data_IF_690612596296
#
_entry.id   IF_690612596296
#
_cell.length_a   1.000
_cell.length_b   1.000
_cell.length_c   1.000
_cell.angle_alpha   90.00
_cell.angle_beta   90.00
_cell.angle_gamma   90.00
#
_symmetry.space_group_name_H-M   'P 1'
#
loop_
_entity.id
_entity.type
_entity.pdbx_description
1 polymer ?
#
# COMPACT_ATOMS: atom_id res chain seq x y z
N UNK A 1 19.83 13.96 35.97
CA UNK A 1 19.30 12.75 35.05
C UNK A 1 18.45 12.81 35.46
N UNK A 2 16.90 13.33 35.33
CA UNK A 2 15.77 12.35 35.78
C UNK A 2 15.38 10.46 35.21
N UNK A 3 15.65 9.83 35.39
CA UNK A 3 15.25 8.38 35.17
C UNK A 3 13.87 7.88 35.42
N UNK A 4 13.36 8.30 33.68
CA UNK A 4 12.63 7.77 33.09
C UNK A 4 11.97 6.23 33.53
N UNK A 5 11.36 5.86 34.30
CA UNK A 5 10.94 4.62 34.42
C UNK A 5 9.77 4.40 33.56
N UNK A 6 10.02 3.28 32.56
CA UNK A 6 9.10 2.80 31.72
C UNK A 6 8.37 1.76 32.54
N UNK A 7 7.32 1.61 32.58
CA UNK A 7 6.53 0.34 33.20
C UNK A 7 6.91 -0.65 32.46
N UNK A 8 7.61 -2.18 32.28
CA UNK A 8 7.64 -3.27 31.58
C UNK A 8 6.93 -3.47 30.92
N UNK A 9 5.21 -3.78 31.24
CA UNK A 9 3.93 -3.98 31.33
C UNK A 9 3.69 -3.11 29.47
N UNK A 10 4.62 -1.75 29.54
CA UNK A 10 4.35 -0.37 28.43
C UNK A 10 5.21 -0.86 27.50
N UNK A 11 6.07 -1.55 27.70
CA UNK A 11 7.32 -2.07 26.77
C UNK A 11 6.32 -3.26 25.66
N UNK A 12 5.89 -4.59 26.48
CA UNK A 12 5.13 -5.28 26.18
C UNK A 12 4.00 -4.94 24.95
N UNK A 13 2.95 -4.10 25.38
CA UNK A 13 2.38 -3.22 24.64
C UNK A 13 2.95 -2.76 23.21
N UNK A 14 3.93 -2.18 23.37
CA UNK A 14 4.29 -1.19 22.37
C UNK A 14 4.89 -2.65 21.35
N UNK A 15 5.67 -3.71 21.64
CA UNK A 15 6.04 -4.86 21.06
C UNK A 15 5.07 -5.36 20.40
N UNK A 16 4.09 -5.71 21.00
CA UNK A 16 3.21 -5.88 20.60
C UNK A 16 2.15 -5.07 19.14
N UNK A 17 2.21 -4.30 19.40
CA UNK A 17 2.14 -3.45 18.65
C UNK A 17 2.15 -3.37 17.41
N UNK A 18 3.87 -3.41 17.73
CA UNK A 18 4.59 -2.90 15.89
C UNK A 18 4.52 -4.71 15.53
N UNK A 19 4.60 -5.92 16.28
CA UNK A 19 4.00 -7.41 16.02
C UNK A 19 3.13 -6.84 14.98
N UNK A 20 1.95 -6.90 15.58
CA UNK A 20 0.45 -6.36 14.39
C UNK A 20 0.38 -5.76 13.63
N UNK A 21 1.42 -4.43 13.36
CA UNK A 21 1.11 -3.54 12.06
C UNK A 21 2.30 -4.39 10.99
N UNK A 22 3.09 -5.42 11.47
CA UNK A 22 3.97 -6.38 10.65
C UNK A 22 3.56 -6.66 9.94
N UNK A 23 2.23 -7.75 10.66
CA UNK A 23 1.48 -8.35 9.91
C UNK A 23 0.35 -8.17 9.20
N UNK A 24 -0.28 -6.93 9.49
CA UNK A 24 -1.04 -6.18 8.64
C UNK A 24 -0.45 -5.76 7.10
N UNK A 25 0.71 -5.45 7.41
CA UNK A 25 1.83 -4.72 5.98
C UNK A 25 2.04 -6.25 5.13
N UNK A 26 2.15 -7.65 5.98
CA UNK A 26 2.39 -8.90 5.25
C UNK A 26 1.25 -9.16 4.35
N UNK A 27 0.19 -9.29 5.32
CA UNK A 27 -1.15 -9.59 4.61
C UNK A 27 -1.68 -8.94 3.29
N UNK A 28 -1.15 -7.72 3.41
CA UNK A 28 -1.45 -6.23 2.26
C UNK A 28 -0.31 -6.90 1.47
N UNK A 29 0.41 -7.37 1.29
CA UNK A 29 1.98 -7.42 0.84
C UNK A 29 0.87 -8.57 -0.05
N UNK A 30 0.81 -10.04 0.29
CA UNK A 30 0.17 -11.30 -0.24
C UNK A 30 -1.37 -11.02 -1.11
N UNK A 31 -1.61 -10.01 -0.48
CA UNK A 31 -2.93 -9.60 -1.55
C UNK A 31 -2.66 -8.66 -3.06
N UNK A 32 -1.72 -8.34 -2.83
CA UNK A 32 -1.30 -7.59 -3.99
C UNK A 32 -0.69 -8.48 -5.04
N UNK A 33 0.24 -9.80 -4.22
CA UNK A 33 0.87 -10.86 -5.52
C UNK A 33 -0.79 -11.17 -6.20
N UNK A 34 -2.32 -11.45 -5.61
CA UNK A 34 -3.00 -11.82 -6.10
C UNK A 34 -3.93 -10.77 -7.15
N UNK A 35 -3.51 -9.46 -6.39
CA UNK A 35 -4.47 -8.39 -7.28
C UNK A 35 -3.66 -8.39 -8.44
N UNK A 36 -2.22 -8.48 -8.59
CA UNK A 36 -1.30 -8.06 -9.81
C UNK A 36 -2.02 -9.30 -10.55
N UNK A 37 -1.64 -10.81 -10.58
CA UNK A 37 -2.09 -11.76 -11.29
C UNK A 37 -3.36 -11.77 -11.83
N UNK A 38 -4.39 -11.24 -11.11
CA UNK A 38 -5.81 -11.32 -11.75
C UNK A 38 -5.83 -9.66 -12.48
N UNK A 39 -5.05 -9.09 -12.13
CA UNK A 39 -4.79 -8.09 -13.18
C UNK A 39 -4.32 -8.32 -14.49
N UNK A 40 -3.10 -9.25 -14.58
CA UNK A 40 -3.01 -9.77 -15.75
C UNK A 40 -3.52 -10.35 -16.28
N UNK A 41 -4.65 -11.54 -15.70
CA UNK A 41 -5.46 -12.24 -15.99
C UNK A 41 -6.70 -11.35 -17.05
N UNK A 42 -7.08 -10.32 -16.33
CA UNK A 42 -8.08 -9.45 -16.48
C UNK A 42 -7.79 -8.52 -18.00
N UNK A 43 -6.15 -8.15 -18.33
CA UNK A 43 -5.40 -7.82 -19.17
C UNK A 43 -5.39 -8.91 -20.54
N UNK A 44 -5.05 -9.70 -20.26
CA UNK A 44 -4.99 -11.00 -21.47
C UNK A 44 -6.30 -11.27 -22.26
N UNK A 45 -7.61 -11.16 -21.07
CA UNK A 45 -8.66 -11.16 -21.64
C UNK A 45 -9.74 -10.67 -21.81
N UNK A 46 -8.96 -9.48 -21.92
CA UNK A 46 -9.48 -8.19 -22.81
C UNK A 46 -10.75 -7.39 -21.80
N UNK A 47 -10.48 -7.86 -20.80
CA UNK A 47 -11.58 -7.56 -19.67
C UNK A 47 -11.39 -5.98 -19.17
N UNK A 48 -10.27 -5.65 -19.09
CA UNK A 48 -9.88 -4.06 -19.19
C UNK A 48 -9.44 -3.69 -20.30
N UNK A 49 -10.18 -2.58 -20.53
CA UNK A 49 -9.98 -1.68 -21.30
C UNK A 49 -8.83 -0.50 -20.69
N UNK A 50 -7.68 -0.72 -21.41
CA UNK A 50 -6.35 0.27 -21.12
C UNK A 50 -7.07 2.12 -21.55
N UNK A 51 -6.40 2.27 -20.38
CA UNK A 51 -6.37 3.61 -20.46
C UNK A 51 -5.63 4.60 -21.66
N UNK A 52 -6.64 5.25 -22.21
CA UNK A 52 -5.52 6.35 -22.87
C UNK A 52 -4.74 6.81 -22.89
N UNK A 53 -3.79 7.43 -23.44
CA UNK A 53 -2.81 8.75 -23.10
C UNK A 53 -3.14 9.64 -22.91
N UNK A 54 -4.49 10.59 -23.32
CA UNK A 54 -5.42 11.44 -22.82
C UNK A 54 -6.23 11.23 -21.69
N UNK A 55 -6.11 10.55 -21.14
CA UNK A 55 -6.77 9.99 -19.63
C UNK A 55 -5.73 9.55 -18.83
N UNK A 56 -4.33 9.85 -19.18
CA UNK A 56 -3.23 9.54 -18.50
C UNK A 56 -2.55 10.84 -18.09
N UNK A 57 -2.69 11.88 -18.93
CA UNK A 57 -2.56 13.47 -19.00
C UNK A 57 -3.16 13.55 -17.97
N UNK A 58 -4.58 14.16 -17.83
CA UNK A 58 -5.75 14.37 -17.42
C UNK A 58 -5.39 13.52 -16.06
N UNK A 59 -5.07 12.90 -15.73
CA UNK A 59 -4.78 12.21 -13.70
C UNK A 59 -3.99 12.87 -13.98
N UNK A 60 -2.83 12.94 -14.09
CA UNK A 60 -1.33 13.66 -14.11
C UNK A 60 -1.36 15.46 -13.67
N UNK A 61 -1.80 16.12 -14.66
CA UNK A 61 -2.69 17.51 -14.64
C UNK A 61 -3.72 17.41 -13.27
N UNK A 62 -4.60 16.55 -13.04
CA UNK A 62 -4.51 16.37 -11.65
C UNK A 62 -4.34 15.81 -10.38
N UNK A 63 -3.44 15.83 -10.82
CA UNK A 63 -1.97 16.46 -9.73
C UNK A 63 -0.87 16.98 -9.81
N UNK A 64 -1.19 17.91 -10.55
CA UNK A 64 -0.47 19.07 -10.67
C UNK A 64 0.92 18.47 -11.79
N UNK A 65 1.16 17.74 -11.71
CA UNK A 65 1.99 17.39 -12.89
C UNK A 65 1.92 17.85 -14.55
N UNK A 66 3.26 18.85 -14.86
CA UNK A 66 2.86 19.79 -16.17
C UNK A 66 2.77 18.15 -16.80
N UNK A 67 2.14 18.27 -17.84
CA UNK A 67 2.04 17.41 -19.52
C UNK A 67 1.97 18.69 -20.77
N UNK A 68 3.46 18.19 -21.20
CA UNK A 68 3.76 18.51 -22.39
C UNK A 68 3.03 18.93 -23.74
#
# INVERSE_FOLDING_TARGET
>A
METVCIPKDKLGQVISDVERLVSHFEELIEDQDQVAKQRLSDIKEGRVEGKTEKELDEYLRKRGVKVD
#
